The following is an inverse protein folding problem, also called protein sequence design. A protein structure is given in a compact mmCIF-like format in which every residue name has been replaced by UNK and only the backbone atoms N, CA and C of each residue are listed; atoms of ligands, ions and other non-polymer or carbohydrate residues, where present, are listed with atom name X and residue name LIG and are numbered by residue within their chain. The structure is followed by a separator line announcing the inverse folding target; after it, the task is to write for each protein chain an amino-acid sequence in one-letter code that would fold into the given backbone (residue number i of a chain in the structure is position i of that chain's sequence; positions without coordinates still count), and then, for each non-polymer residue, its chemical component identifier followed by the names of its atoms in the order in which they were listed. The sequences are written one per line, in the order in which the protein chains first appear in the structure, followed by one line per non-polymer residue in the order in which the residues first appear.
data_IF_669112463982
#
_entry.id   IF_669112463982
#
_cell.length_a   1.000
_cell.length_b   1.000
_cell.length_c   1.000
_cell.angle_alpha   90.00
_cell.angle_beta   90.00
_cell.angle_gamma   90.00
#
_symmetry.space_group_name_H-M   'P 1'
#
loop_
_entity.id
_entity.type
_entity.pdbx_description
1 polymer ?
#
# COMPACT_ATOMS: atom_id res chain seq x y z
N UNK A 1 11.07 -8.68 2.79
CA UNK A 1 12.50 -8.85 2.19
C UNK A 1 12.97 -7.43 1.22
N UNK A 2 13.57 -7.25 2.38
CA UNK A 2 13.66 -5.74 1.86
C UNK A 2 14.27 -5.18 0.88
N UNK A 3 15.18 -5.94 0.45
CA UNK A 3 15.39 -5.86 -1.22
C UNK A 3 14.62 -5.90 -2.29
N UNK A 4 13.09 -6.24 -1.88
CA UNK A 4 11.53 -5.95 -3.28
C UNK A 4 10.93 -4.60 -2.59
N UNK A 5 11.75 -4.19 -1.89
CA UNK A 5 10.62 -2.66 -1.03
C UNK A 5 10.70 -2.05 -2.28
N UNK A 6 9.43 -1.28 -2.35
CA UNK A 6 9.05 -0.39 -3.54
C UNK A 6 9.61 1.16 -3.06
N UNK A 7 10.59 1.73 -4.62
CA UNK A 7 10.95 3.09 -4.66
C UNK A 7 9.99 3.78 -4.38
N UNK A 8 8.66 3.72 -4.94
CA UNK A 8 7.51 4.18 -4.99
C UNK A 8 7.12 4.46 -3.45
N UNK A 9 6.49 6.01 -3.41
CA UNK A 9 6.13 6.16 -1.60
C UNK A 9 4.84 5.66 -1.87
N UNK A 10 4.65 4.92 -0.76
CA UNK A 10 3.55 3.92 -0.63
C UNK A 10 2.32 4.81 0.45
N UNK A 11 1.12 4.87 -0.45
CA UNK A 11 0.33 5.64 -0.24
C UNK A 11 -1.25 5.23 -1.16
N UNK A 12 -2.06 5.83 -0.88
CA UNK A 12 -3.56 5.65 -1.21
C UNK A 12 -3.16 6.89 -2.57
N UNK A 13 -3.41 6.18 -3.47
CA UNK A 13 -3.56 7.34 -4.86
C UNK A 13 -5.03 7.18 -5.43
N UNK A 14 -5.05 8.22 -6.28
CA UNK A 14 -6.27 8.01 -7.12
C UNK A 14 -6.44 6.92 -7.56
N UNK A 15 -7.87 6.44 -7.64
CA UNK A 15 -8.65 5.06 -8.15
C UNK A 15 -7.97 4.12 -9.68
N UNK A 16 -8.05 5.85 -10.47
CA UNK A 16 -7.65 5.71 -11.90
C UNK A 16 -5.64 6.24 -12.11
N UNK A 17 -5.31 5.96 -11.28
CA UNK A 17 -3.60 5.91 -11.63
C UNK A 17 -3.48 4.64 -11.47
N UNK A 18 -4.24 3.47 -10.58
CA UNK A 18 -3.73 1.96 -10.77
C UNK A 18 -3.90 1.35 -12.22
N UNK A 19 -2.54 0.88 -12.68
CA UNK A 19 -3.22 -0.33 -13.54
C UNK A 19 -3.81 -1.30 -13.52
N UNK A 20 -4.44 -1.75 -13.93
CA UNK A 20 -6.09 -2.75 -13.63
C UNK A 20 -6.31 -3.32 -14.40
N UNK A 21 -7.15 -4.37 -14.48
CA UNK A 21 -7.94 -5.24 -15.41
C UNK A 21 -9.25 -4.47 -15.48
N UNK A 22 -9.71 -4.39 -13.76
CA UNK A 22 -11.14 -3.93 -13.69
C UNK A 22 -11.48 -3.18 -12.76
N UNK A 23 -12.21 -1.95 -12.09
CA UNK A 23 -12.13 -1.36 -10.98
C UNK A 23 -12.05 -1.96 -9.50
N UNK A 24 -12.52 -2.98 -9.63
CA UNK A 24 -12.87 -3.66 -7.95
C UNK A 24 -10.96 -4.46 -7.97
N UNK A 25 -10.03 -4.71 -8.53
CA UNK A 25 -9.15 -4.80 -8.40
C UNK A 25 -7.88 -3.41 -8.30
N UNK A 26 -8.39 -2.66 -8.67
CA UNK A 26 -8.01 -0.93 -8.22
C UNK A 26 -8.45 -0.60 -7.01
N UNK A 27 -9.48 -0.91 -6.46
CA UNK A 27 -10.29 -0.51 -5.20
C UNK A 27 -8.93 -1.70 -3.83
N UNK A 28 -8.74 -2.68 -4.60
CA UNK A 28 -7.73 -3.52 -3.51
C UNK A 28 -6.45 -3.14 -3.46
N UNK A 29 -5.69 -2.79 -4.95
CA UNK A 29 -4.40 -2.05 -4.46
C UNK A 29 -4.50 -1.03 -3.68
N UNK A 30 -5.75 0.32 -4.16
CA UNK A 30 -5.61 1.20 -3.20
C UNK A 30 -5.82 1.06 -1.68
N UNK A 31 -6.52 0.10 -1.30
CA UNK A 31 -6.67 -0.48 0.04
C UNK A 31 -5.23 -0.72 0.35
N UNK A 32 -4.71 -2.07 -0.09
CA UNK A 32 -3.65 -2.35 0.49
C UNK A 32 -2.28 -1.27 0.45
N UNK A 33 -2.47 -0.18 -0.65
CA UNK A 33 -1.16 1.21 -0.36
C UNK A 33 -1.55 1.74 0.49
N UNK A 34 -2.84 1.93 1.01
CA UNK A 34 -2.83 2.76 2.26
C UNK A 34 -2.46 2.25 3.51
N UNK A 35 -3.09 0.63 3.58
CA UNK A 35 -2.31 0.44 4.77
C UNK A 35 -0.89 0.09 5.21
N UNK A 36 -0.21 0.53 4.03
CA UNK A 36 1.13 0.22 4.02
C UNK A 36 1.88 2.01 3.95
N UNK A 37 0.90 3.02 4.00
CA UNK A 37 1.51 4.02 4.36
C UNK A 37 2.23 4.48 5.71
N UNK A 38 2.92 5.48 5.30
CA UNK A 38 3.73 5.55 6.58
C UNK A 38 3.03 6.75 7.73
N UNK A 39 1.99 7.13 7.56
CA UNK A 39 1.44 7.90 7.95
C UNK A 39 0.37 6.79 8.52
N UNK A 40 -0.07 5.87 8.59
CA UNK A 40 -1.63 5.03 8.54
C UNK A 40 -0.50 4.06 9.49
N UNK A 41 0.36 3.04 8.96
CA UNK A 41 1.06 2.08 9.33
C UNK A 41 1.91 2.31 10.50
N UNK A 42 2.21 1.29 11.47
CA UNK A 42 3.12 1.44 12.55
C UNK A 42 4.27 1.41 12.14
N UNK A 43 4.82 0.28 11.53
CA UNK A 43 6.04 -0.53 10.97
C UNK A 43 5.73 -0.80 9.09
N UNK A 44 5.76 0.62 8.82
CA UNK A 44 5.57 0.13 7.39
C UNK A 44 6.42 -0.64 6.70
N UNK A 45 7.41 -0.54 6.58
CA UNK A 45 9.03 -1.38 6.01
C UNK A 45 8.84 -3.01 6.35
N UNK A 46 8.12 -3.00 8.18
CA UNK A 46 7.81 -4.06 8.15
C UNK A 46 6.66 -4.83 8.08
N UNK A 47 5.82 -4.34 7.14
CA UNK A 47 4.73 -4.44 6.67
C UNK A 47 3.29 -4.54 7.82
N UNK A 48 3.65 -3.98 8.68
CA UNK A 48 2.48 -4.33 10.20
C UNK A 48 1.93 -2.23 10.13
N UNK A 49 0.72 -2.84 10.12
CA UNK A 49 0.17 -1.22 9.52
C UNK A 49 -0.51 -1.23 11.55
N UNK A 50 -0.81 -1.96 12.68
CA UNK A 50 -1.41 -1.97 13.72
C UNK A 50 -0.84 -2.88 14.26
N UNK A 51 -1.50 -3.00 16.18
CA UNK A 51 -1.39 -3.82 16.61
C UNK A 51 0.20 -4.38 17.62
N UNK A 52 1.25 -3.84 17.06
CA UNK A 52 2.52 -3.72 17.03
C UNK A 52 3.02 -5.33 16.46
N UNK A 53 2.58 -6.56 15.41
CA UNK A 53 2.71 -7.34 14.74
C UNK A 53 1.92 -7.87 13.38
#
# INVERSE_FOLDING_TARGET
MYRFESDIEMRAYPIGEYSHKCKAVAGILLMIMNNLDKRVAQFPDELVTYGGN
#
